data_IF_808893302416
#
_entry.id   IF_808893302416
#
_cell.length_a   1.000
_cell.length_b   1.000
_cell.length_c   1.000
_cell.angle_alpha   90.00
_cell.angle_beta   90.00
_cell.angle_gamma   90.00
#
_symmetry.space_group_name_H-M   'P 1'
#
loop_
_entity.id
_entity.type
_entity.pdbx_description
1 polymer ?
#
# COMPACT_ATOMS: atom_id res chain seq x y z
N UNK A 1 -7.29 -15.24 -25.16
CA UNK A 1 -6.11 -15.13 -24.95
C UNK A 1 -5.65 -14.24 -23.33
N UNK A 2 -6.38 -14.36 -22.53
CA UNK A 2 -6.41 -13.52 -21.47
C UNK A 2 -6.12 -13.82 -19.97
N UNK A 3 -5.47 -15.18 -19.74
CA UNK A 3 -5.32 -15.87 -18.48
C UNK A 3 -3.74 -16.04 -18.30
N UNK A 4 -2.91 -15.62 -19.18
CA UNK A 4 -1.50 -16.27 -18.57
C UNK A 4 -0.35 -15.14 -17.91
N UNK A 5 -0.93 -14.08 -17.01
CA UNK A 5 -0.30 -13.21 -16.27
C UNK A 5 -0.04 -13.40 -15.15
N UNK A 6 -1.16 -13.84 -14.32
CA UNK A 6 -1.34 -13.90 -13.05
C UNK A 6 -0.61 -14.95 -12.16
N UNK A 7 -0.04 -16.56 -13.08
CA UNK A 7 0.63 -17.18 -12.44
C UNK A 7 2.00 -16.97 -12.56
N UNK A 8 2.49 -15.84 -12.45
CA UNK A 8 4.62 -15.68 -13.02
C UNK A 8 4.82 -15.07 -11.40
N UNK A 9 3.72 -14.57 -10.58
CA UNK A 9 4.35 -13.90 -9.57
C UNK A 9 4.13 -14.85 -8.49
N UNK A 10 3.52 -15.94 -8.79
CA UNK A 10 3.11 -17.26 -7.43
C UNK A 10 4.51 -17.90 -7.16
N UNK A 11 5.75 -17.51 -8.23
CA UNK A 11 6.17 -18.95 -7.98
C UNK A 11 7.76 -18.11 -7.47
N UNK A 12 7.91 -17.05 -7.18
CA UNK A 12 9.33 -16.54 -6.53
C UNK A 12 9.45 -16.47 -4.66
N UNK A 13 8.72 -16.57 -4.09
CA UNK A 13 8.50 -17.17 -2.73
C UNK A 13 9.93 -18.04 -2.09
N UNK A 14 9.79 -19.22 -2.99
CA UNK A 14 10.51 -20.39 -2.89
C UNK A 14 11.83 -20.97 -3.42
N UNK A 15 12.43 -19.78 -3.64
CA UNK A 15 13.90 -19.66 -4.20
C UNK A 15 14.59 -18.87 -3.50
N UNK A 16 13.81 -17.99 -2.26
CA UNK A 16 14.97 -17.41 -0.92
C UNK A 16 15.40 -18.02 0.21
N UNK A 17 14.69 -19.46 0.10
CA UNK A 17 15.24 -20.26 1.50
C UNK A 17 16.26 -21.33 1.09
N UNK A 18 17.66 -20.47 0.87
CA UNK A 18 18.70 -21.04 0.60
C UNK A 18 19.68 -20.21 1.46
N UNK A 19 19.43 -18.69 2.04
CA UNK A 19 20.54 -18.16 2.33
C UNK A 19 21.24 -18.33 3.58
N UNK A 20 22.23 -18.78 4.10
CA UNK A 20 22.46 -19.23 5.58
C UNK A 20 23.31 -18.06 6.41
N UNK A 21 22.83 -16.73 5.75
CA UNK A 21 23.64 -15.75 6.23
C UNK A 21 23.15 -14.35 5.74
N UNK A 22 22.62 -13.68 6.46
CA UNK A 22 21.56 -12.53 6.79
C UNK A 22 22.48 -11.90 5.38
N UNK A 23 21.55 -11.20 4.05
CA UNK A 23 22.16 -11.02 2.69
C UNK A 23 22.86 -9.51 3.70
N UNK A 24 23.96 -9.31 2.51
CA UNK A 24 25.08 -8.27 2.68
C UNK A 24 24.21 -7.25 2.63
N UNK A 25 23.11 -6.50 1.81
CA UNK A 25 22.62 -5.75 1.38
C UNK A 25 21.23 -5.08 2.50
N UNK A 26 20.54 -6.10 3.20
CA UNK A 26 19.19 -5.82 3.95
C UNK A 26 18.95 -7.07 3.94
N UNK A 27 17.41 -6.59 5.07
CA UNK A 27 16.75 -8.19 5.50
C UNK A 27 14.90 -7.83 4.51
N UNK A 28 14.89 -8.99 4.11
CA UNK A 28 13.90 -9.28 3.88
C UNK A 28 12.61 -10.05 4.70
N UNK A 29 11.36 -9.45 4.35
CA UNK A 29 10.25 -10.19 5.12
C UNK A 29 8.92 -10.49 4.04
N UNK A 30 8.34 -11.07 4.83
CA UNK A 30 6.72 -11.25 4.27
C UNK A 30 5.41 -10.99 4.79
N UNK A 31 4.35 -10.89 4.50
CA UNK A 31 3.60 -10.47 5.15
C UNK A 31 1.71 -11.23 4.86
N UNK A 32 1.42 -11.32 5.35
CA UNK A 32 -0.46 -11.95 5.21
C UNK A 32 -1.32 -10.44 5.88
N UNK A 33 -1.76 -10.30 5.30
CA UNK A 33 -3.10 -9.18 5.73
C UNK A 33 -4.40 -8.85 5.04
N UNK A 34 -5.23 -8.00 5.36
CA UNK A 34 -6.22 -8.00 4.81
C UNK A 34 -6.19 -6.18 4.67
N UNK A 35 -6.79 -5.80 3.59
CA UNK A 35 -6.93 -3.94 3.05
C UNK A 35 -8.83 -4.14 3.53
N UNK A 36 -9.20 -2.77 3.19
CA UNK A 36 -10.34 -2.38 3.20
C UNK A 36 -10.37 -0.85 2.22
N UNK A 37 -10.24 -0.55 1.70
CA UNK A 37 -9.94 0.73 0.78
C UNK A 37 -11.67 1.38 0.61
N UNK A 38 -12.30 2.30 0.75
CA UNK A 38 -13.54 2.96 0.62
C UNK A 38 -13.87 4.39 0.10
N UNK A 39 -14.67 4.47 -0.57
CA UNK A 39 -14.82 5.82 -1.09
C UNK A 39 -16.64 5.59 -0.55
N UNK A 40 -17.22 6.85 -0.70
CA UNK A 40 -18.29 7.51 -0.02
C UNK A 40 -19.34 6.56 -0.90
N UNK A 41 -19.36 6.29 -2.05
CA UNK A 41 -20.04 4.82 -2.94
C UNK A 41 -19.78 3.70 -3.06
N UNK A 42 -18.16 3.29 -2.47
CA UNK A 42 -17.94 2.04 -2.91
C UNK A 42 -17.05 1.84 -1.85
N UNK A 43 -16.74 0.04 -1.94
CA UNK A 43 -15.25 -0.28 -1.35
C UNK A 43 -15.11 -1.38 -2.14
N UNK A 44 -13.64 -1.72 -1.83
CA UNK A 44 -12.66 -2.56 -1.86
C UNK A 44 -12.28 -3.67 -0.61
N UNK A 45 -12.46 -4.71 -0.65
CA UNK A 45 -12.36 -5.31 0.47
C UNK A 45 -11.81 -6.82 -0.01
N UNK A 46 -10.54 -7.01 0.89
CA UNK A 46 -9.54 -8.69 0.75
C UNK A 46 -8.69 -8.54 1.01
N UNK A 47 -8.50 -10.04 1.39
CA UNK A 47 -6.69 -10.37 1.17
C UNK A 47 -5.65 -9.74 0.55
N UNK A 48 -4.13 -9.80 1.74
CA UNK A 48 -3.14 -9.22 0.57
C UNK A 48 -2.19 -9.97 0.66
N UNK A 49 -0.99 -10.46 0.26
CA UNK A 49 0.14 -10.94 0.30
C UNK A 49 1.46 -9.28 0.33
N UNK A 50 2.33 -9.47 0.77
CA UNK A 50 3.39 -8.39 1.16
C UNK A 50 4.56 -9.05 0.79
N UNK A 51 6.27 -8.14 -0.12
CA UNK A 51 6.91 -8.66 0.40
C UNK A 51 7.86 -7.64 0.85
N UNK A 52 8.20 -6.75 1.66
CA UNK A 52 9.21 -6.36 2.11
C UNK A 52 10.42 -6.76 2.29
N UNK A 53 11.46 -5.10 1.69
CA UNK A 53 12.78 -5.02 1.71
C UNK A 53 13.43 -3.86 2.61
N UNK A 54 14.68 -3.92 3.26
CA UNK A 54 14.99 -2.77 4.61
C UNK A 54 16.28 -3.01 4.08
N UNK A 55 16.81 -1.88 3.58
CA UNK A 55 18.67 -1.38 3.78
C UNK A 55 18.84 -1.81 5.24
N UNK A 56 20.63 -2.00 5.09
CA UNK A 56 21.39 -1.75 6.58
C UNK A 56 21.00 -0.30 5.88
N UNK A 57 21.77 0.42 7.37
CA UNK A 57 21.64 1.98 7.46
C UNK A 57 22.95 2.17 6.49
N UNK A 58 22.54 2.85 5.50
CA UNK A 58 23.44 3.23 4.34
C UNK A 58 24.49 4.40 4.86
N UNK A 59 25.97 3.93 5.01
CA UNK A 59 27.12 4.87 5.55
C UNK A 59 27.40 5.74 4.31
N UNK A 60 27.36 7.21 4.58
CA UNK A 60 27.90 8.28 3.99
C UNK A 60 26.67 9.30 3.59
N UNK A 61 25.52 8.74 3.57
CA UNK A 61 24.42 9.55 3.53
C UNK A 61 23.85 10.11 5.07
N UNK A 62 23.91 9.87 6.03
CA UNK A 62 23.61 10.08 7.32
C UNK A 62 22.77 9.33 7.87
N UNK A 63 22.77 7.94 7.65
CA UNK A 63 22.34 6.68 8.56
C UNK A 63 20.98 6.81 7.67
N UNK A 64 20.80 7.44 6.46
CA UNK A 64 19.41 6.63 5.69
C UNK A 64 19.80 5.15 5.53
N UNK A 65 18.19 4.87 5.41
CA UNK A 65 17.40 3.69 5.60
C UNK A 65 16.61 3.42 4.34
N UNK A 66 16.80 2.31 3.51
CA UNK A 66 15.56 2.27 2.42
C UNK A 66 14.36 1.41 2.71
N UNK A 67 13.58 1.35 2.13
CA UNK A 67 12.79 0.54 2.94
C UNK A 67 11.64 0.38 1.37
N UNK A 68 11.41 -1.04 0.46
CA UNK A 68 10.30 -1.25 -0.33
C UNK A 68 9.44 -2.42 0.15
N UNK A 69 8.33 -1.84 0.18
CA UNK A 69 7.35 -3.11 0.34
C UNK A 69 6.24 -3.29 -1.21
N UNK A 70 6.10 -4.28 -1.75
CA UNK A 70 5.41 -4.72 -2.60
C UNK A 70 4.18 -5.58 -2.07
N UNK A 71 2.94 -4.98 -1.95
CA UNK A 71 1.72 -5.99 -2.17
C UNK A 71 1.01 -6.31 -3.17
N UNK A 72 0.29 -7.34 -2.72
CA UNK A 72 -0.61 -7.81 -4.10
C UNK A 72 -1.91 -8.45 -3.50
N UNK A 73 -3.34 -8.27 -3.83
CA UNK A 73 -4.21 -8.69 -3.25
C UNK A 73 -5.00 -8.96 -4.12
N UNK A 74 -6.78 -9.25 -3.84
CA UNK A 74 -7.44 -9.82 -4.10
C UNK A 74 -8.79 -8.95 -3.87
N UNK A 75 -9.42 -8.94 -3.74
CA UNK A 75 -10.21 -8.05 -3.65
C UNK A 75 -12.14 -8.10 -3.84
N UNK A 76 -13.23 -7.89 -3.04
CA UNK A 76 -14.24 -7.91 -3.71
C UNK A 76 -14.93 -6.34 -3.76
N UNK A 77 -15.03 -6.00 -4.70
CA UNK A 77 -16.11 -4.37 -4.84
C UNK A 77 -17.01 -4.83 -4.86
N UNK A 78 -17.84 -3.83 -4.34
CA UNK A 78 -19.64 -3.43 -3.52
C UNK A 78 -19.52 -1.48 -3.58
N UNK A 79 -20.62 -1.62 -4.49
CA UNK A 79 -21.12 -0.31 -4.63
C UNK A 79 -22.55 -0.53 -4.39
N UNK A 80 -23.59 0.84 -4.14
CA UNK A 80 -24.70 0.85 -4.17
C UNK A 80 -25.19 0.86 -5.41
N UNK A 81 -24.63 1.78 -6.10
CA UNK A 81 -25.01 2.07 -7.75
C UNK A 81 -24.82 1.20 -9.02
N UNK A 82 -23.65 0.51 -8.85
CA UNK A 82 -22.74 -0.29 -9.37
C UNK A 82 -22.94 -1.89 -9.49
N UNK A 83 -23.35 -2.19 -8.35
CA UNK A 83 -23.51 -3.53 -7.85
C UNK A 83 -22.22 -4.22 -7.66
N UNK A 84 -21.68 -5.60 -7.31
CA UNK A 84 -20.22 -6.02 -6.78
C UNK A 84 -19.74 -6.78 -7.83
N UNK A 85 -18.27 -7.00 -7.52
CA UNK A 85 -17.16 -7.64 -7.99
C UNK A 85 -16.90 -8.63 -7.20
N UNK A 86 -15.79 -9.55 -7.83
CA UNK A 86 -15.44 -10.39 -7.14
C UNK A 86 -13.88 -10.56 -7.94
N UNK A 87 -12.72 -10.54 -6.92
CA UNK A 87 -11.42 -11.13 -7.44
C UNK A 87 -10.64 -9.45 -8.32
N UNK A 88 -11.05 -8.91 -7.51
CA UNK A 88 -10.32 -7.33 -8.11
C UNK A 88 -9.02 -7.59 -7.89
N UNK A 89 -8.09 -7.79 -8.90
CA UNK A 89 -6.39 -7.47 -8.72
C UNK A 89 -6.12 -6.31 -7.67
N UNK A 90 -5.51 -6.06 -7.17
CA UNK A 90 -5.21 -4.77 -6.16
C UNK A 90 -3.32 -5.00 -6.24
N UNK A 91 -2.32 -3.99 -6.87
CA UNK A 91 -0.88 -3.86 -6.85
C UNK A 91 -0.72 -3.00 -5.72
N UNK A 92 0.22 -2.86 -4.76
CA UNK A 92 1.14 -1.65 -4.15
C UNK A 92 2.32 -1.58 -4.00
N UNK A 93 2.89 -0.64 -4.42
CA UNK A 93 4.36 -0.68 -3.66
C UNK A 93 4.52 0.71 -2.62
N UNK A 94 5.19 0.86 -2.12
CA UNK A 94 5.89 2.05 -1.44
C UNK A 94 7.47 1.78 -1.43
N UNK A 95 7.75 2.87 -1.49
CA UNK A 95 9.24 2.97 -1.33
C UNK A 95 9.39 3.81 -0.14
N UNK A 96 10.80 4.08 0.75
CA UNK A 96 10.60 4.95 2.01
C UNK A 96 12.33 5.03 2.03
N UNK A 97 12.63 6.44 2.02
CA UNK A 97 13.98 6.66 2.38
C UNK A 97 14.24 7.64 4.00
N UNK A 98 14.31 6.86 4.44
CA UNK A 98 14.35 7.42 6.07
C UNK A 98 15.59 7.88 6.67
N UNK A 99 15.57 9.10 7.18
CA UNK A 99 17.08 9.79 7.97
C UNK A 99 16.80 9.44 9.42
N UNK A 100 17.61 8.90 10.09
CA UNK A 100 17.64 9.34 11.80
C UNK A 100 17.70 10.27 12.12
N UNK A 101 17.09 10.93 13.00
CA UNK A 101 17.74 11.81 13.50
C UNK A 101 19.15 11.78 14.49
N UNK A 102 20.07 12.17 14.55
CA UNK A 102 21.19 12.63 15.64
C UNK A 102 20.71 13.07 17.02
N UNK A 103 20.10 13.97 16.99
CA UNK A 103 19.38 14.46 18.06
C UNK A 103 18.70 13.33 18.93
N UNK A 104 17.66 12.90 18.28
CA UNK A 104 16.69 11.92 18.78
C UNK A 104 16.95 10.60 18.20
N UNK A 105 17.33 9.53 18.51
CA UNK A 105 17.84 8.30 18.19
C UNK A 105 16.51 7.38 17.95
N UNK A 106 15.78 7.83 18.30
CA UNK A 106 14.01 7.15 18.35
C UNK A 106 13.44 7.82 17.20
N UNK A 107 13.92 8.99 16.54
CA UNK A 107 13.09 9.45 15.58
C UNK A 107 13.53 9.68 14.16
N UNK A 108 13.25 9.08 13.07
CA UNK A 108 13.37 9.43 11.70
C UNK A 108 12.23 9.95 10.94
N UNK A 109 13.17 10.64 9.83
CA UNK A 109 11.94 11.40 8.93
C UNK A 109 12.69 11.42 7.25
N UNK A 110 11.85 11.41 6.48
CA UNK A 110 12.07 11.08 5.14
C UNK A 110 11.38 11.24 3.84
N UNK A 111 11.06 11.06 2.68
CA UNK A 111 10.37 10.88 1.67
C UNK A 111 9.88 9.19 1.22
N UNK A 112 8.76 9.41 1.01
CA UNK A 112 7.80 8.28 0.24
C UNK A 112 7.25 8.61 -0.85
N UNK A 113 7.48 7.35 -1.87
CA UNK A 113 6.36 7.08 -2.72
C UNK A 113 5.54 5.82 -2.61
N UNK A 114 4.69 6.26 -2.95
CA UNK A 114 3.44 5.03 -2.95
C UNK A 114 2.50 5.20 -4.21
N UNK A 115 2.94 3.76 -5.00
CA UNK A 115 1.80 3.53 -5.85
C UNK A 115 0.64 2.73 -5.58
N UNK A 116 -0.67 2.70 -5.69
CA UNK A 116 -1.77 1.75 -5.71
C UNK A 116 -2.31 1.74 -7.29
N UNK A 117 -2.75 0.72 -7.38
CA UNK A 117 -3.79 -0.42 -9.12
C UNK A 117 -4.73 -1.23 -8.53
N UNK A 118 -5.50 -0.58 -8.79
CA UNK A 118 -6.97 -1.41 -8.70
C UNK A 118 -7.55 -1.93 -10.53
N UNK A 119 -7.56 -2.66 -10.61
CA UNK A 119 -7.61 -3.81 -12.35
C UNK A 119 -9.20 -4.48 -12.30
N UNK A 120 -9.98 -3.44 -12.38
CA UNK A 120 -11.00 -3.73 -12.37
C UNK A 120 -11.60 -4.38 -13.42
N UNK A 121 -10.86 -3.79 -14.65
CA UNK A 121 -11.13 -4.25 -16.42
C UNK A 121 -10.80 -5.58 -16.26
N UNK A 122 -9.83 -6.37 -15.43
CA UNK A 122 -9.48 -7.95 -15.90
C UNK A 122 -10.47 -8.60 -15.31
N UNK A 123 -12.03 -8.21 -14.85
CA UNK A 123 -12.83 -9.25 -14.04
C UNK A 123 -14.38 -8.93 -14.92
N UNK A 124 -15.35 -10.12 -15.07
CA UNK A 124 -16.32 -9.66 -15.68
C UNK A 124 -16.80 -8.52 -14.94
N UNK A 125 -18.03 -8.47 -15.50
CA UNK A 125 -19.26 -7.12 -15.08
C UNK A 125 -19.21 -7.16 -14.06
N UNK A 126 -19.78 -6.06 -13.19
CA UNK A 126 -20.43 -6.21 -11.80
C UNK A 126 -21.85 -7.07 -12.32
N UNK A 127 -22.59 -7.59 -10.87
CA UNK A 127 -23.78 -8.02 -10.74
C UNK A 127 -25.00 -7.40 -11.32
N UNK A 128 -25.09 -5.46 -11.68
CA UNK A 128 -25.79 -4.71 -12.44
C UNK A 128 -25.03 -4.98 -13.79
N UNK A 129 -24.57 -5.31 -14.29
CA UNK A 129 -23.98 -4.95 -15.44
C UNK A 129 -22.58 -4.14 -16.06
N UNK A 130 -22.14 -3.30 -15.16
CA UNK A 130 -21.28 -2.64 -15.42
C UNK A 130 -19.77 -2.86 -15.52
N UNK A 131 -19.24 -2.27 -16.57
CA UNK A 131 -18.14 -2.92 -16.87
C UNK A 131 -16.82 -2.19 -15.73
N UNK A 132 -15.60 -2.72 -15.55
CA UNK A 132 -14.74 -2.46 -14.89
C UNK A 132 -13.68 -1.54 -15.74
N UNK A 133 -12.73 -0.26 -14.90
CA UNK A 133 -11.71 -0.11 -15.66
C UNK A 133 -10.42 0.21 -14.34
N UNK A 134 -9.05 0.24 -14.87
CA UNK A 134 -7.97 0.68 -14.21
C UNK A 134 -8.40 1.68 -13.28
N UNK A 135 -7.26 1.84 -12.04
CA UNK A 135 -7.34 2.70 -10.98
C UNK A 135 -5.86 3.02 -11.07
N UNK A 136 -5.25 3.90 -11.23
CA UNK A 136 -4.13 3.95 -10.65
C UNK A 136 -3.74 5.26 -10.02
N UNK A 137 -3.01 5.42 -8.33
CA UNK A 137 -3.17 6.20 -7.49
C UNK A 137 -0.89 6.67 -7.67
N UNK A 138 -0.60 7.59 -7.81
CA UNK A 138 0.92 7.63 -7.44
C UNK A 138 0.75 9.24 -6.27
N UNK A 139 1.48 8.70 -5.24
CA UNK A 139 1.19 9.68 -3.94
C UNK A 139 3.14 9.95 -3.29
N UNK A 140 3.61 11.28 -3.08
CA UNK A 140 4.49 11.62 -2.47
C UNK A 140 4.07 11.55 -1.11
N UNK A 141 4.85 11.76 -0.19
CA UNK A 141 4.89 11.56 1.17
C UNK A 141 5.74 12.18 2.15
N UNK A 142 5.51 12.88 3.28
CA UNK A 142 6.83 13.04 4.40
C UNK A 142 6.54 12.23 5.60
N UNK A 143 6.87 11.30 5.74
CA UNK A 143 6.75 10.31 6.65
C UNK A 143 7.47 10.81 8.06
N UNK A 144 7.18 10.57 8.94
CA UNK A 144 8.20 10.76 11.00
C UNK A 144 7.52 9.27 11.01
N UNK A 145 9.36 8.45 11.72
CA UNK A 145 9.03 7.68 12.09
C UNK A 145 9.39 7.75 13.78
N UNK A 146 8.41 6.86 14.78
CA UNK A 146 9.20 6.64 16.23
C UNK A 146 9.05 5.11 16.26
N UNK A 147 10.05 4.94 16.73
CA UNK A 147 10.78 3.52 17.26
C UNK A 147 11.06 3.70 18.42
N UNK A 148 10.89 2.38 19.33
CA UNK A 148 11.31 2.43 20.72
C UNK A 148 11.30 0.59 21.36
N UNK A 149 12.23 1.06 21.80
CA UNK A 149 12.58 -0.94 22.39
C UNK A 149 11.37 -1.32 23.04
N UNK A 150 10.71 -2.74 23.08
CA UNK A 150 9.70 -3.30 23.65
C UNK A 150 9.75 -2.95 25.11
N UNK A 151 11.27 -3.04 25.77
CA UNK A 151 11.20 -2.97 27.36
C UNK A 151 10.59 -1.90 28.33
N UNK A 152 10.15 -0.68 27.30
CA UNK A 152 9.20 0.55 28.03
C UNK A 152 7.48 0.33 27.78
N UNK A 153 7.57 -0.98 26.69
CA UNK A 153 5.83 -1.25 26.55
C UNK A 153 5.98 -2.78 26.84
N UNK A 154 6.28 -2.82 28.38
CA UNK A 154 5.80 -4.10 29.06
C UNK A 154 4.36 -4.73 29.15
N UNK A 155 3.11 -3.72 29.20
CA UNK A 155 1.98 -3.91 29.11
C UNK A 155 1.24 -4.50 27.99
N UNK A 156 2.14 -4.62 26.96
CA UNK A 156 2.05 -5.43 25.77
C UNK A 156 2.78 -6.83 25.51
N UNK A 157 2.92 -7.23 26.95
CA UNK A 157 3.39 -8.65 26.51
C UNK A 157 5.22 -8.56 26.00
N UNK A 158 5.68 -9.53 26.22
CA UNK A 158 6.84 -9.76 25.11
C UNK A 158 7.61 -8.97 24.02
N UNK A 159 6.75 -7.34 24.06
CA UNK A 159 7.75 -6.67 22.62
C UNK A 159 8.84 -6.67 22.85
N UNK A 160 9.43 -6.57 21.48
CA UNK A 160 11.02 -6.02 20.98
C UNK A 160 11.00 -5.02 21.09
N UNK A 161 10.55 -4.04 19.62
CA UNK A 161 10.43 -2.62 19.54
C UNK A 161 8.82 -2.86 19.12
N UNK A 162 8.82 -1.24 19.65
CA UNK A 162 7.45 -0.86 19.16
C UNK A 162 7.61 0.33 18.01
N UNK A 163 6.88 0.58 16.41
CA UNK A 163 7.45 1.33 15.74
C UNK A 163 6.03 1.75 15.38
N UNK A 164 5.70 3.36 15.41
CA UNK A 164 5.26 4.12 14.84
C UNK A 164 5.47 4.97 13.85
N UNK A 165 4.81 4.92 12.62
CA UNK A 165 4.91 5.91 11.93
C UNK A 165 3.25 7.09 11.63
N UNK A 166 3.65 7.84 11.01
CA UNK A 166 2.49 9.06 10.54
C UNK A 166 3.31 9.82 9.25
N UNK A 167 2.41 10.39 8.56
CA UNK A 167 3.10 11.24 7.46
C UNK A 167 1.90 11.68 7.00
N UNK A 168 1.76 13.09 5.98
CA UNK A 168 1.51 14.03 5.44
C UNK A 168 1.83 13.80 3.93
N UNK A 169 0.44 13.68 3.25
CA UNK A 169 0.49 13.92 1.43
C UNK A 169 1.51 15.24 0.95
N UNK A 170 2.41 15.01 0.31
CA UNK A 170 2.80 16.22 -0.33
C UNK A 170 2.56 16.28 -1.31
N UNK A 171 2.07 15.91 -2.43
CA UNK A 171 1.51 15.52 -3.91
C UNK A 171 1.07 14.14 -3.82
N UNK A 172 0.13 14.22 -4.54
CA UNK A 172 -0.66 12.91 -4.80
C UNK A 172 -1.50 12.97 -6.69
N UNK A 173 -1.66 12.05 -7.31
CA UNK A 173 -2.32 11.75 -8.65
C UNK A 173 -3.20 10.26 -8.82
N UNK A 174 -4.38 10.62 -9.24
CA UNK A 174 -5.02 9.79 -9.18
C UNK A 174 -5.53 9.93 -10.78
N UNK A 175 -5.24 8.82 -11.56
CA UNK A 175 -6.20 7.93 -12.89
C UNK A 175 -6.99 7.74 -13.03
N UNK A 176 -8.36 7.25 -13.61
CA UNK A 176 -9.22 6.63 -13.79
C UNK A 176 -9.26 6.23 -15.50
N UNK A 177 -9.11 5.24 -15.83
CA UNK A 177 -8.99 4.53 -17.24
C UNK A 177 -9.97 4.26 -17.67
N UNK A 178 -11.53 5.50 -17.77
CA UNK A 178 -12.38 5.82 -18.32
C UNK A 178 -12.67 4.88 -19.53
N UNK A 179 -11.77 5.60 -20.49
CA UNK A 179 -11.27 4.85 -22.10
C UNK A 179 -12.13 3.61 -22.10
N UNK A 180 -11.20 2.23 -21.02
CA UNK A 180 -11.82 1.18 -21.26
C UNK A 180 -13.14 0.58 -21.41
N UNK A 181 -14.00 1.81 -20.45
CA UNK A 181 -15.29 1.44 -20.65
C UNK A 181 -16.40 1.83 -22.00
N UNK A 182 -15.59 2.66 -22.82
CA UNK A 182 -15.92 3.34 -23.98
C UNK A 182 -14.88 4.14 -24.51
N UNK A 183 -14.75 4.01 -25.72
CA UNK A 183 -13.74 5.03 -26.27
C UNK A 183 -14.15 6.16 -26.87
N UNK A 184 -15.77 6.80 -26.59
CA UNK A 184 -16.06 7.94 -26.19
C UNK A 184 -15.17 8.88 -24.79
N UNK A 185 -15.31 7.70 -23.87
CA UNK A 185 -14.81 8.59 -22.33
C UNK A 185 -13.46 8.94 -22.66
N UNK A 186 -12.91 10.38 -21.88
CA UNK A 186 -11.72 10.41 -21.61
C UNK A 186 -10.86 9.74 -20.08
N UNK A 187 -10.23 9.29 -19.85
CA UNK A 187 -9.22 8.95 -19.20
C UNK A 187 -9.00 10.33 -18.36
N UNK A 188 -9.37 10.35 -17.08
CA UNK A 188 -9.36 11.27 -15.95
C UNK A 188 -8.23 11.18 -15.20
N UNK A 189 -7.42 12.54 -14.83
CA UNK A 189 -6.25 12.72 -14.00
C UNK A 189 -6.43 13.44 -13.16
N UNK A 190 -6.44 13.45 -11.79
CA UNK A 190 -7.18 14.50 -10.99
C UNK A 190 -5.46 14.24 -10.06
N UNK A 191 -5.30 15.68 -9.50
CA UNK A 191 -4.39 15.34 -8.43
C UNK A 191 -4.88 15.61 -6.93
N UNK A 192 -4.20 14.93 -6.01
CA UNK A 192 -4.70 15.33 -4.45
C UNK A 192 -3.67 15.64 -3.86
N UNK A 193 -4.00 16.59 -2.90
CA UNK A 193 -2.92 17.83 -2.43
C UNK A 193 -3.56 17.54 -0.69
N UNK A 194 -4.21 17.01 -0.14
CA UNK A 194 -4.91 16.52 0.97
C UNK A 194 -4.65 15.54 1.97
N UNK A 195 -3.70 14.75 2.60
CA UNK A 195 -3.80 13.27 2.80
C UNK A 195 -3.38 12.83 3.95
N UNK A 196 -3.12 12.07 5.24
CA UNK A 196 -2.54 11.62 6.79
C UNK A 196 -2.66 10.36 6.60
N UNK A 197 -1.45 9.21 7.41
CA UNK A 197 -1.50 7.89 7.01
C UNK A 197 -0.45 8.30 8.43
N UNK A 198 -1.18 7.26 9.53
CA UNK A 198 -0.28 6.18 10.18
C UNK A 198 -0.79 4.80 10.52
N UNK A 199 0.75 4.25 11.04
CA UNK A 199 0.92 3.11 10.99
C UNK A 199 1.21 2.54 12.15
N UNK A 200 0.87 1.59 12.98
CA UNK A 200 1.46 0.78 14.28
C UNK A 200 2.15 -0.40 13.80
N UNK A 201 3.35 -1.05 14.43
CA UNK A 201 3.84 -2.14 14.08
C UNK A 201 4.15 -2.43 15.63
N UNK A 202 4.26 -3.58 16.12
CA UNK A 202 4.44 -4.12 16.90
C UNK A 202 5.39 -5.72 16.58
N UNK A 203 7.08 -5.87 16.98
CA UNK A 203 7.59 -6.89 17.01
C UNK A 203 7.94 -7.69 18.31
N UNK A 204 7.52 -8.91 17.50
CA UNK A 204 8.25 -10.26 18.56
C UNK A 204 8.75 -10.85 18.35
N UNK A 205 9.79 -11.15 19.60
CA UNK A 205 11.03 -12.23 19.31
C UNK A 205 10.41 -13.54 19.15
N UNK A 206 10.74 -14.64 18.43
CA UNK A 206 10.52 -16.12 18.38
C UNK A 206 11.67 -16.54 18.22
N UNK A 207 11.78 -18.07 18.38
CA UNK A 207 12.67 -18.74 18.13
C UNK A 207 13.41 -19.12 16.71
N UNK A 208 12.37 -18.76 16.21
CA UNK A 208 12.59 -19.04 14.63
C UNK A 208 12.69 -17.67 14.01
N UNK A 209 12.19 -16.18 14.45
CA UNK A 209 12.37 -15.27 13.49
C UNK A 209 11.28 -14.20 14.69
N UNK A 210 10.99 -12.95 13.79
CA UNK A 210 10.23 -11.99 14.54
C UNK A 210 9.40 -11.89 13.49
N UNK A 211 7.85 -11.99 14.45
CA UNK A 211 6.52 -11.52 13.71
C UNK A 211 5.76 -10.14 14.33
N UNK A 212 5.63 -9.86 13.30
CA UNK A 212 4.77 -7.73 13.59
C UNK A 212 3.69 -7.79 13.26
N UNK A 213 2.74 -7.84 14.01
CA UNK A 213 1.64 -7.42 13.64
C UNK A 213 1.71 -6.12 13.19
N UNK A 214 0.65 -5.68 12.13
CA UNK A 214 0.46 -4.13 11.92
C UNK A 214 -0.93 -3.86 11.84
N UNK A 215 -1.23 -2.28 11.76
CA UNK A 215 -2.14 -1.95 11.69
C UNK A 215 -2.13 -0.10 10.78
N UNK A 216 -2.61 -0.45 9.85
CA UNK A 216 -2.64 1.43 8.61
C UNK A 216 -3.80 1.61 8.48
N UNK A 217 -3.77 2.97 8.58
CA UNK A 217 -4.61 3.91 8.42
C UNK A 217 -4.21 4.98 7.58
N UNK A 218 -4.94 5.02 5.96
CA UNK A 218 -4.66 6.22 5.17
C UNK A 218 -6.28 6.92 4.99
N UNK A 219 -6.05 8.21 5.24
CA UNK A 219 -7.14 9.09 4.55
C UNK A 219 -6.61 10.13 3.42
N UNK A 220 -7.53 9.93 2.27
CA UNK A 220 -7.13 11.38 1.12
C UNK A 220 -8.07 12.03 0.81
N UNK A 221 -8.52 13.45 1.15
CA UNK A 221 -9.47 14.43 0.70
C UNK A 221 -9.84 14.48 -0.65
N UNK A 222 -10.85 14.83 -1.65
CA UNK A 222 -11.40 15.31 -2.34
C UNK A 222 -10.39 15.26 -3.20
N UNK A 223 -10.38 15.01 -4.76
CA UNK A 223 -8.96 15.27 -5.64
C UNK A 223 -9.45 17.14 -6.31
N UNK A 224 -8.53 17.91 -7.16
CA UNK A 224 -9.05 18.65 -8.25
C UNK A 224 -10.03 18.11 -9.02
N UNK A 225 -11.19 19.21 -8.84
CA UNK A 225 -11.91 18.88 -10.11
C UNK A 225 -11.25 19.07 -11.90
N UNK A 226 -11.31 18.08 -12.45
CA UNK A 226 -11.05 18.14 -14.07
C UNK A 226 -12.48 18.26 -15.04
N UNK A 227 -12.26 18.67 -16.52
CA UNK A 227 -13.56 18.86 -16.92
C UNK A 227 -12.57 17.43 -18.14
N UNK A 228 -13.85 16.48 -18.08
CA UNK A 228 -14.01 15.60 -18.72
C UNK A 228 -15.31 14.95 -20.06
N UNK A 229 -15.25 13.96 -20.34
CA UNK A 229 -16.40 13.19 -20.97
C UNK A 229 -16.09 11.90 -20.64
N UNK A 230 -17.80 11.61 -20.36
CA UNK A 230 -18.29 10.16 -19.73
C UNK A 230 -19.53 9.86 -20.77
N UNK A 231 -19.56 8.80 -21.62
CA UNK A 231 -20.91 8.52 -22.65
C UNK A 231 -20.92 9.76 -23.55
N UNK A 232 -19.84 10.16 -24.04
CA UNK A 232 -19.96 11.90 -24.58
C UNK A 232 -20.96 12.83 -24.54
N UNK A 233 -20.43 12.76 -23.00
CA UNK A 233 -21.05 14.05 -22.83
C UNK A 233 -19.77 15.04 -21.45
N UNK A 234 -19.90 16.01 -21.69
CA UNK A 234 -19.00 17.00 -20.84
C UNK A 234 -19.11 16.60 -19.35
N UNK A 235 -18.19 17.00 -18.88
CA UNK A 235 -18.40 16.96 -17.18
C UNK A 235 -17.06 17.24 -16.33
N UNK A 236 -17.86 17.78 -15.28
CA UNK A 236 -16.66 17.65 -13.83
C UNK A 236 -16.49 16.46 -13.01
N UNK A 237 -15.05 15.86 -13.16
CA UNK A 237 -14.80 14.98 -12.58
C UNK A 237 -13.51 15.35 -11.45
N UNK A 238 -14.18 14.59 -10.23
CA UNK A 238 -13.32 14.27 -9.25
C UNK A 238 -12.88 13.04 -8.68
N UNK A 239 -11.88 12.77 -7.86
CA UNK A 239 -11.81 11.02 -7.10
C UNK A 239 -12.28 11.85 -5.78
N UNK A 240 -13.23 11.20 -5.47
CA UNK A 240 -13.79 11.51 -4.20
C UNK A 240 -12.45 11.04 -2.65
N UNK A 241 -13.00 11.69 -1.27
CA UNK A 241 -12.45 11.37 -0.07
C UNK A 241 -12.11 9.72 -0.29
N UNK A 242 -11.00 9.38 0.28
CA UNK A 242 -11.06 7.78 0.13
C UNK A 242 -10.67 7.93 1.65
N UNK A 243 -10.85 6.43 1.99
CA UNK A 243 -9.72 6.16 3.20
C UNK A 243 -9.20 4.53 2.82
N UNK A 244 -8.28 4.24 3.57
CA UNK A 244 -7.63 2.71 3.49
C UNK A 244 -7.42 2.11 5.07
N UNK A 245 -7.99 0.92 4.98
CA UNK A 245 -6.96 0.59 6.54
C UNK A 245 -6.73 -0.97 5.82
N UNK A 246 -5.21 -1.11 6.69
CA UNK A 246 -4.73 -2.43 5.81
C UNK A 246 -4.33 -2.88 7.60
N UNK A 247 -4.21 -4.00 7.96
CA UNK A 247 -4.09 -5.12 8.85
C UNK A 247 -3.74 -6.01 8.19
N UNK A 248 -2.56 -6.68 9.21
CA UNK A 248 -1.79 -7.74 8.80
C UNK A 248 -0.84 -7.92 9.90
N UNK A 249 0.32 -9.30 9.49
CA UNK A 249 1.27 -9.71 10.06
C UNK A 249 2.49 -10.03 9.09
N UNK A 250 3.84 -9.33 9.46
CA UNK A 250 4.63 -9.72 9.03
C UNK A 250 5.65 -10.67 9.69
N UNK A 251 6.12 -11.44 8.65
CA UNK A 251 7.04 -12.52 9.39
C UNK A 251 8.69 -12.68 8.50
N UNK A 252 9.92 -12.37 9.77
CA UNK A 252 11.20 -12.07 9.54
C UNK A 252 11.67 -13.46 9.90
N UNK A 253 12.33 -14.05 8.67
CA UNK A 253 12.90 -15.70 9.65
C UNK A 253 14.64 -15.13 9.77
N UNK A 254 15.05 -15.63 10.95
CA UNK A 254 16.34 -15.67 11.89
C UNK A 254 16.86 -16.88 11.22
N UNK A 255 17.91 -16.77 10.47
CA UNK A 255 18.89 -18.37 10.06
C UNK A 255 20.19 -17.67 10.24
#
# INVERSE_FOLDING_TARGET
MKTRLVYLFLLFPFMAMGQTAPAPWGLWSYSLGAQRYAEPAMQLVGPEIGLHWQSRPLMGLGQAQLEVDALVGLQKYSSDTTGTMKNVPNIETRWRVLWSSSRWTNISYGLALLTHSNYLNLNSPTSTGHGGYERHSTQFWLPVRFSDSGENWSVLGPVKSVQMDAGVLLLGQHISKLSQLNASNNDINNRQHTGVYIQSKLDYSTASGIYSPYIRWTWIDDSDKVNGYSAGRPGLFYEPMNRRLQIGVEWKYWR
#
